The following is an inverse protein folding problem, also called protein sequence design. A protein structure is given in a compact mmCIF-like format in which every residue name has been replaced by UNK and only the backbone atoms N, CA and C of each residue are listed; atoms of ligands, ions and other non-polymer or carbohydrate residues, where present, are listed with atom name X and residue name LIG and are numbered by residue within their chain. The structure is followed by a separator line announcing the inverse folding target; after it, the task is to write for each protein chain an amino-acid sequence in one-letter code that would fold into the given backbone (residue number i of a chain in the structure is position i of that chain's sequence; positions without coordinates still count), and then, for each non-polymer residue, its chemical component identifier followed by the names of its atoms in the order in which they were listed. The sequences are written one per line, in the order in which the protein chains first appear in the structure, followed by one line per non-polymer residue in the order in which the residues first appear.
data_IF_689747371659
#
_entry.id   IF_689747371659
#
_cell.length_a   1.000
_cell.length_b   1.000
_cell.length_c   1.000
_cell.angle_alpha   90.00
_cell.angle_beta   90.00
_cell.angle_gamma   90.00
#
_symmetry.space_group_name_H-M   'P 1'
#
loop_
_entity.id
_entity.type
_entity.pdbx_description
1 polymer ?
#
# COMPACT_ATOMS: atom_id res chain seq x y z
N UNK A 1 1.98 11.40 4.92
CA UNK A 1 1.29 11.78 4.70
C UNK A 1 0.55 11.36 6.14
N UNK A 2 0.47 11.86 6.62
CA UNK A 2 0.00 11.51 8.15
C UNK A 2 -1.40 10.39 7.88
N UNK A 3 -2.24 10.35 7.43
CA UNK A 3 -3.14 9.82 7.04
C UNK A 3 -3.34 8.01 7.24
N UNK A 4 -1.93 8.07 6.22
CA UNK A 4 -1.47 6.44 5.40
C UNK A 4 -0.96 6.14 7.10
N UNK A 5 0.21 6.79 7.92
CA UNK A 5 0.46 6.68 9.32
C UNK A 5 -0.62 6.33 10.48
N UNK A 6 -1.93 6.89 10.06
CA UNK A 6 -3.06 7.03 10.83
C UNK A 6 -3.60 5.61 10.60
N UNK A 7 -3.82 5.47 9.72
CA UNK A 7 -5.04 4.49 8.81
C UNK A 7 -3.91 2.84 9.07
N UNK A 8 -2.73 2.89 8.73
CA UNK A 8 -1.70 2.41 8.42
C UNK A 8 -1.47 1.63 6.99
N UNK A 9 -2.73 1.93 6.30
CA UNK A 9 -3.15 1.01 4.81
C UNK A 9 -3.98 2.39 3.83
N UNK A 10 -3.51 2.70 2.99
CA UNK A 10 -4.61 3.50 1.98
C UNK A 10 -4.61 3.06 0.44
N UNK A 11 -5.99 2.94 -0.06
CA UNK A 11 -5.87 2.46 -1.58
C UNK A 11 -5.24 3.82 -2.29
N UNK A 12 -4.53 3.13 -3.24
CA UNK A 12 -4.08 4.80 -4.76
C UNK A 12 -5.58 5.52 -5.05
N UNK A 13 -6.44 5.14 -5.44
CA UNK A 13 -7.07 5.72 -6.37
C UNK A 13 -8.78 4.88 -6.49
N UNK A 14 -8.75 3.27 -5.87
CA UNK A 14 -9.87 2.76 -6.32
C UNK A 14 -10.36 3.04 -4.87
N UNK A 15 -11.99 3.19 -5.17
CA UNK A 15 -12.78 2.71 -4.10
C UNK A 15 -13.33 1.34 -3.66
N UNK A 16 -13.08 1.13 -2.09
CA UNK A 16 -12.89 0.35 -1.59
C UNK A 16 -13.36 0.14 0.22
N UNK A 17 -12.86 -0.70 0.49
CA UNK A 17 -13.33 -0.67 2.37
C UNK A 17 -12.54 0.36 2.86
N UNK A 18 -11.07 0.76 2.57
CA UNK A 18 -9.98 1.75 3.08
C UNK A 18 -10.55 3.14 1.80
N UNK A 19 -10.35 4.03 2.63
CA UNK A 19 -9.76 5.50 2.26
C UNK A 19 -8.52 5.44 1.57
N UNK A 20 -8.86 6.50 -0.05
CA UNK A 20 -7.94 6.61 -0.99
C UNK A 20 -7.59 7.94 -1.44
N UNK A 21 -5.94 7.62 -1.73
CA UNK A 21 -4.86 8.62 -1.34
C UNK A 21 -5.49 9.78 -2.37
N UNK A 22 -6.06 9.85 -3.83
CA UNK A 22 -6.80 10.64 -4.40
C UNK A 22 -8.01 11.59 -4.40
N UNK A 23 -9.01 11.30 -3.01
CA UNK A 23 -9.74 11.36 -2.48
C UNK A 23 -9.75 12.28 -1.69
N UNK A 24 -8.58 11.72 -0.72
CA UNK A 24 -8.10 12.60 0.45
C UNK A 24 -7.22 13.74 0.22
N UNK A 25 -6.89 13.65 -1.11
CA UNK A 25 -6.01 14.90 -1.31
C UNK A 25 -6.82 15.75 -2.53
N UNK A 26 -8.06 15.17 -3.07
CA UNK A 26 -9.26 15.76 -3.51
C UNK A 26 -9.98 16.79 -2.76
N UNK A 27 -9.82 16.09 -1.49
CA UNK A 27 -10.63 16.67 0.13
C UNK A 27 -12.51 16.34 0.08
N UNK A 28 -12.51 15.66 -1.62
CA UNK A 28 -13.93 14.77 -1.73
C UNK A 28 -13.52 13.58 -2.77
N UNK A 29 -14.49 12.52 -2.54
CA UNK A 29 -15.10 11.77 -3.59
C UNK A 29 -14.75 12.10 -5.10
N UNK A 30 -13.53 11.53 -5.47
CA UNK A 30 -13.74 11.90 -6.88
C UNK A 30 -14.49 10.85 -8.00
N UNK A 31 -15.60 11.69 -8.73
CA UNK A 31 -16.54 11.09 -10.17
C UNK A 31 -15.47 10.80 -10.82
N UNK A 32 -15.21 9.69 -11.56
CA UNK A 32 -14.67 9.32 -12.60
C UNK A 32 -13.28 9.10 -12.63
N UNK A 33 -12.09 9.69 -13.49
CA UNK A 33 -11.08 9.64 -13.55
C UNK A 33 -10.04 11.04 -12.60
N UNK A 34 -9.06 10.39 -11.55
CA UNK A 34 -8.34 11.76 -10.90
C UNK A 34 -7.60 12.36 -12.01
N UNK A 35 -7.23 11.53 -12.32
CA UNK A 35 -6.31 12.64 -13.65
C UNK A 35 -7.07 13.27 -14.52
N UNK A 36 -8.17 13.75 -14.88
CA UNK A 36 -9.25 15.03 -15.44
C UNK A 36 -10.02 15.89 -14.18
N UNK A 37 -9.34 15.67 -12.58
CA UNK A 37 -9.53 16.53 -11.41
C UNK A 37 -8.84 17.52 -11.32
N UNK A 38 -9.64 18.47 -11.00
CA UNK A 38 -8.70 20.12 -10.86
C UNK A 38 -7.13 19.92 -9.85
N UNK A 39 -7.12 19.06 -8.86
CA UNK A 39 -6.64 18.55 -8.07
C UNK A 39 -5.54 17.56 -8.64
N UNK A 40 -5.26 16.89 -9.74
CA UNK A 40 -4.46 15.88 -10.82
C UNK A 40 -3.11 15.99 -10.05
N UNK A 41 -2.68 17.41 -10.29
CA UNK A 41 -0.92 17.70 -10.14
C UNK A 41 -1.00 17.63 -9.04
N UNK A 42 -1.79 18.14 -7.76
CA UNK A 42 -1.35 17.34 -6.35
C UNK A 42 -1.46 15.96 -6.05
N UNK A 43 -2.43 15.05 -6.45
CA UNK A 43 -2.76 14.16 -6.45
C UNK A 43 -1.54 13.28 -6.61
N UNK A 44 -0.89 13.33 -8.11
CA UNK A 44 0.00 13.06 -8.57
C UNK A 44 1.53 13.23 -7.80
N UNK A 45 1.54 14.70 -7.39
CA UNK A 45 2.69 14.81 -6.44
C UNK A 45 3.11 13.87 -4.93
N UNK A 46 1.16 13.62 -4.49
CA UNK A 46 1.03 13.07 -3.16
C UNK A 46 1.28 11.58 -3.55
N UNK A 47 0.83 10.72 -4.75
CA UNK A 47 1.55 9.68 -5.30
C UNK A 47 3.10 9.13 -5.30
N UNK A 48 3.37 10.07 -5.69
CA UNK A 48 4.76 10.24 -5.77
C UNK A 48 5.65 10.09 -4.73
N UNK A 49 5.40 10.92 -3.69
CA UNK A 49 6.12 11.03 -2.51
C UNK A 49 5.74 9.77 -1.58
N UNK A 50 5.17 9.10 -1.44
CA UNK A 50 4.54 8.33 -1.25
C UNK A 50 5.37 6.93 -1.42
N UNK A 51 5.45 6.66 -2.97
CA UNK A 51 6.37 5.69 -3.91
C UNK A 51 7.88 5.97 -3.68
N UNK A 52 8.35 7.13 -3.49
CA UNK A 52 9.75 7.32 -2.94
C UNK A 52 9.83 7.23 -1.21
N UNK A 53 8.96 6.67 -1.09
CA UNK A 53 8.93 6.77 0.81
C UNK A 53 9.65 5.35 1.34
N UNK A 54 10.47 5.05 2.04
CA UNK A 54 11.45 3.68 2.49
C UNK A 54 10.64 3.37 3.65
N UNK A 55 9.68 3.86 4.05
CA UNK A 55 8.39 3.30 4.89
C UNK A 55 6.92 3.10 4.73
N UNK A 56 7.01 2.62 3.37
CA UNK A 56 5.50 3.00 2.41
C UNK A 56 5.90 1.15 1.18
N UNK A 57 5.32 0.26 1.47
CA UNK A 57 5.34 -0.35 0.15
C UNK A 57 4.26 -0.27 -0.60
N UNK A 58 3.97 -0.65 -2.07
CA UNK A 58 2.48 -0.56 -2.82
C UNK A 58 2.49 -2.03 -3.12
N UNK A 59 1.36 -2.33 -2.62
CA UNK A 59 0.69 -4.22 -3.34
C UNK A 59 -0.65 -3.99 -3.79
N UNK A 60 -0.89 -4.84 -4.59
CA UNK A 60 -2.25 -5.42 -4.91
C UNK A 60 -2.91 -6.48 -4.18
N UNK A 61 -3.00 -5.34 -2.99
CA UNK A 61 -3.76 -6.31 -1.71
C UNK A 61 -5.17 -6.11 -1.20
N UNK A 62 -5.71 -5.35 -1.01
CA UNK A 62 -6.93 -5.27 -1.04
C UNK A 62 -8.09 -5.35 -2.55
N UNK A 63 -8.49 -6.58 -2.51
CA UNK A 63 -9.72 -6.89 -3.82
C UNK A 63 -8.55 -6.57 -5.09
N UNK A 64 -7.43 -6.43 -5.37
CA UNK A 64 -6.47 -7.02 -5.98
C UNK A 64 -5.88 -5.27 -6.78
N UNK A 65 -5.98 -4.58 -5.73
CA UNK A 65 -6.69 -2.78 -5.87
C UNK A 65 -4.52 -2.53 -5.42
N UNK A 66 -3.87 -1.78 -6.55
CA UNK A 66 -3.38 -1.00 -5.68
C UNK A 66 -3.13 -0.38 -4.25
N UNK A 67 -2.57 -0.78 -3.31
CA UNK A 67 -2.66 -0.19 -1.60
C UNK A 67 -1.49 -0.22 -1.34
N UNK A 68 -1.42 1.49 -0.27
CA UNK A 68 0.06 1.79 -0.20
C UNK A 68 0.03 1.14 1.46
N UNK A 69 1.14 0.70 1.81
CA UNK A 69 0.87 -0.08 3.40
C UNK A 69 2.16 1.03 3.70
N UNK A 70 1.95 1.59 5.00
CA UNK A 70 2.89 1.93 5.84
C UNK A 70 3.82 1.14 6.98
N UNK A 71 5.19 1.36 6.73
CA UNK A 71 6.04 0.06 7.83
C UNK A 71 5.20 -0.40 9.08
N UNK A 72 4.75 -0.05 9.32
CA UNK A 72 4.32 -0.13 10.97
C UNK A 72 3.43 -1.60 11.21
N UNK A 73 2.80 -1.41 9.59
CA UNK A 73 1.57 -2.62 9.31
C UNK A 73 2.76 -4.13 8.69
N UNK A 74 3.92 -3.83 8.15
CA UNK A 74 4.62 -4.96 7.77
C UNK A 74 5.07 -6.17 8.59
N UNK A 75 5.47 -5.82 9.51
CA UNK A 75 5.10 -7.11 10.46
C UNK A 75 3.77 -8.01 10.58
N UNK A 76 2.89 -7.55 10.97
CA UNK A 76 1.37 -8.20 10.74
C UNK A 76 1.54 -8.51 9.49
N UNK A 77 1.46 -8.38 8.13
CA UNK A 77 1.18 -8.62 6.68
C UNK A 77 2.39 -9.73 6.49
N UNK A 78 3.68 -9.61 7.73
CA UNK A 78 4.52 -10.60 7.35
C UNK A 78 3.80 -11.83 7.63
N UNK A 79 3.65 -11.65 8.83
CA UNK A 79 3.25 -12.98 10.09
C UNK A 79 2.36 -13.70 9.74
N UNK A 80 1.06 -13.07 8.65
CA UNK A 80 0.09 -13.78 8.22
C UNK A 80 0.18 -13.49 6.53
N UNK A 81 1.30 -13.88 6.17
CA UNK A 81 1.69 -14.13 4.74
C UNK A 81 1.19 -15.43 4.01
N UNK A 82 1.23 -16.61 4.61
CA UNK A 82 0.54 -17.56 4.33
C UNK A 82 -1.08 -17.23 3.89
N UNK A 83 -1.38 -16.20 4.01
CA UNK A 83 -2.72 -15.94 4.24
C UNK A 83 -3.12 -15.35 3.07
N UNK A 84 -2.25 -14.86 1.97
CA UNK A 84 -2.74 -14.16 0.83
C UNK A 84 -1.43 -15.25 -0.29
N UNK A 85 -2.03 -14.81 -1.41
CA UNK A 85 -1.67 -15.24 -2.19
C UNK A 85 -0.18 -14.49 -2.87
N UNK A 86 0.69 -15.08 -3.12
CA UNK A 86 2.66 -14.58 -3.17
C UNK A 86 2.71 -12.96 -3.80
N UNK A 87 1.72 -13.16 -5.21
CA UNK A 87 1.51 -12.04 -5.84
C UNK A 87 0.52 -11.11 -5.16
N UNK A 88 -0.27 -11.19 -4.16
CA UNK A 88 -0.79 -10.06 -3.44
C UNK A 88 0.38 -9.04 -2.39
N UNK A 89 0.99 -9.70 -2.43
CA UNK A 89 2.62 -9.61 -1.37
C UNK A 89 3.65 -9.07 -2.05
N UNK A 90 3.25 -9.28 -3.38
CA UNK A 90 4.52 -8.67 -4.30
C UNK A 90 4.65 -7.31 -4.76
N UNK A 91 5.63 -6.30 -3.82
CA UNK A 91 6.22 -4.65 -3.86
C UNK A 91 6.08 -4.26 -5.60
N UNK A 92 5.12 -3.15 -5.71
CA UNK A 92 5.32 -2.72 -6.51
C UNK A 92 5.55 -1.57 -6.64
N UNK A 93 6.85 -1.26 -7.51
CA UNK A 93 7.90 -0.49 -7.75
C UNK A 93 7.82 0.57 -9.59
N UNK A 94 7.43 2.24 -9.08
CA UNK A 94 7.87 3.09 -10.25
C UNK A 94 9.27 2.93 -10.62
N UNK A 95 9.39 2.20 -12.05
CA UNK A 95 10.89 2.25 -12.37
C UNK A 95 10.69 3.51 -13.45
N UNK A 96 11.20 4.97 -13.27
CA UNK A 96 11.49 5.40 -14.01
C UNK A 96 12.34 5.00 -15.06
N UNK A 97 12.55 4.89 -16.19
CA UNK A 97 13.04 4.78 -17.70
C UNK A 97 13.57 6.00 -18.12
N UNK A 98 14.98 5.52 -18.38
CA UNK A 98 15.56 7.18 -19.05
C UNK A 98 14.97 7.32 -20.15
N UNK A 99 13.85 7.20 -20.93
CA UNK A 99 12.95 7.73 -22.06
C UNK A 99 11.67 8.19 -21.36
N UNK A 100 11.62 8.01 -19.97
CA UNK A 100 10.27 8.92 -19.19
C UNK A 100 9.06 7.97 -19.31
N UNK A 101 9.44 6.55 -20.03
CA UNK A 101 7.98 5.71 -19.48
C UNK A 101 8.33 5.20 -18.58
N UNK A 102 7.10 4.85 -17.56
CA UNK A 102 6.59 4.68 -16.30
C UNK A 102 7.15 2.89 -16.63
N UNK A 103 7.40 1.74 -15.77
CA UNK A 103 7.25 0.81 -15.76
C UNK A 103 6.86 0.15 -14.57
N UNK A 104 5.84 -0.62 -13.99
CA UNK A 104 5.75 -0.92 -12.92
C UNK A 104 6.56 -2.58 -12.64
N UNK A 105 7.36 -2.17 -11.69
CA UNK A 105 8.38 -3.42 -11.66
C UNK A 105 7.79 -4.17 -10.20
N UNK A 106 7.50 -5.73 -10.47
CA UNK A 106 7.12 -6.21 -9.51
C UNK A 106 8.36 -6.73 -8.76
N UNK A 107 8.63 -6.67 -7.14
CA UNK A 107 9.68 -7.20 -6.47
C UNK A 107 8.95 -8.45 -5.56
N UNK A 108 9.00 -9.94 -5.90
CA UNK A 108 8.48 -11.14 -5.17
C UNK A 108 8.53 -10.31 -3.22
N UNK A 109 7.87 -11.13 -2.88
CA UNK A 109 7.79 -11.65 -1.34
C UNK A 109 8.37 -12.61 -1.21
N UNK A 110 9.25 -12.93 -0.12
CA UNK A 110 10.04 -11.69 0.88
C UNK A 110 10.90 -11.16 0.42
N UNK A 111 11.40 -10.46 -0.81
CA UNK A 111 12.43 -10.06 -1.42
C UNK A 111 12.50 -8.68 -0.97
N UNK A 112 11.58 -7.94 -0.47
CA UNK A 112 11.52 -6.57 -0.33
C UNK A 112 11.47 -6.34 1.10
N UNK A 113 11.12 -7.55 1.87
CA UNK A 113 10.94 -7.19 3.46
C UNK A 113 12.41 -7.10 4.02
N UNK A 114 12.64 -6.08 5.16
CA UNK A 114 13.87 -5.98 5.50
C UNK A 114 14.01 -6.85 6.62
N UNK A 115 15.22 -7.40 6.88
CA UNK A 115 15.24 -8.37 8.02
C UNK A 115 15.08 -8.30 9.67
N UNK A 116 14.77 -6.36 9.92
CA UNK A 116 14.12 -5.93 11.01
C UNK A 116 12.63 -6.17 11.22
N UNK A 117 12.04 -6.51 10.13
CA UNK A 117 10.69 -6.43 9.68
C UNK A 117 10.17 -8.24 9.28
N UNK A 118 11.18 -8.61 9.17
CA UNK A 118 11.06 -10.15 9.24
C UNK A 118 11.05 -10.75 11.04
N UNK A 119 12.49 -9.89 11.64
CA UNK A 119 12.06 -10.57 12.76
C UNK A 119 11.26 -10.21 14.08
N UNK A 120 10.62 -9.10 13.35
CA UNK A 120 9.27 -8.65 14.44
C UNK A 120 8.31 -9.26 14.04
N UNK A 121 8.32 -9.66 12.85
CA UNK A 121 7.00 -10.77 12.45
C UNK A 121 6.88 -11.83 12.88
N UNK A 122 7.95 -12.69 13.06
CA UNK A 122 8.28 -14.14 14.26
C UNK A 122 8.28 -13.67 15.31
N UNK A 123 7.72 -11.89 15.94
CA UNK A 123 7.87 -12.08 17.47
C UNK A 123 6.16 -11.75 18.06
N UNK A 124 4.94 -12.11 16.14
CA UNK A 124 4.26 -11.93 16.60
C UNK A 124 3.61 -12.96 16.68
N UNK A 125 2.05 -12.69 17.37
CA UNK A 125 1.21 -13.90 17.14
C UNK A 125 0.33 -13.91 16.69
N UNK A 126 -0.58 -14.68 16.11
CA UNK A 126 -1.33 -14.51 14.77
C UNK A 126 -2.47 -13.66 15.39
N UNK A 127 -2.64 -13.55 16.09
CA UNK A 127 -3.94 -13.00 16.82
C UNK A 127 -3.55 -11.31 16.98
N UNK A 128 -2.17 -11.04 17.70
CA UNK A 128 -1.91 -10.13 17.26
C UNK A 128 -1.26 -9.46 16.24
N UNK A 129 -1.64 -9.99 14.88
CA UNK A 129 -0.73 -9.49 13.83
C UNK A 129 -2.84 -9.84 13.08
N UNK A 130 -3.15 -10.45 13.52
CA UNK A 130 -4.92 -9.73 13.31
C UNK A 130 -5.59 -8.27 13.81
N UNK A 131 -4.94 -8.33 14.83
CA UNK A 131 -5.49 -7.20 15.47
C UNK A 131 -4.74 -5.78 15.14
N UNK A 132 -3.73 -5.87 14.43
CA UNK A 132 -3.40 -4.68 13.75
C UNK A 132 -3.70 -4.47 12.27
N UNK A 133 -4.19 -5.44 11.44
CA UNK A 133 -4.91 -5.53 10.23
C UNK A 133 -6.16 -4.73 10.02
N UNK A 134 -6.12 -3.81 9.35
CA UNK A 134 -7.95 -3.74 8.74
C UNK A 134 -8.57 -4.84 8.40
N UNK A 135 -10.29 -4.71 9.60
CA UNK A 135 -11.00 -5.79 9.24
C UNK A 135 -11.15 -6.35 7.57
N UNK A 136 -11.01 -5.67 6.79
CA UNK A 136 -10.99 -5.93 5.49
C UNK A 136 -10.10 -7.22 4.92
N UNK A 137 -8.68 -7.35 5.47
CA UNK A 137 -8.21 -8.30 5.18
C UNK A 137 -7.72 -9.18 6.46
N UNK A 138 -9.13 -9.57 7.17
CA UNK A 138 -8.79 -10.05 8.54
C UNK A 138 -10.37 -11.01 8.76
N UNK A 139 -10.98 -10.61 7.55
CA UNK A 139 -12.36 -11.46 7.74
C UNK A 139 -12.20 -12.74 6.94
N UNK A 140 -12.59 -13.64 7.30
CA UNK A 140 -12.19 -15.73 6.93
C UNK A 140 -13.70 -15.86 5.89
#
# INVERSE_FOLDING_TARGET
MAALIDNGMLLQSARGPLPNVADLVAGEPIKGSWWSHRKSHAIFTALGSLDESPDVVRLRLVNGKVTFVHRRMWPALVRLADRFAPKQLAALHEAHTASGAHRVEEQPFPDWVPNDVLRAADQLTVDEALAQLPACLTAS
#
